data_IF_947550979172
#
_entry.id   IF_947550979172
#
_cell.length_a   1.000
_cell.length_b   1.000
_cell.length_c   1.000
_cell.angle_alpha   90.00
_cell.angle_beta   90.00
_cell.angle_gamma   90.00
#
_symmetry.space_group_name_H-M   'P 1'
#
loop_
_entity.id
_entity.type
_entity.pdbx_description
1 polymer ?
#
# COMPACT_ATOMS: atom_id res chain seq x y z
N UNK A 1 -19.98 -75.67 -23.67
CA UNK A 1 -19.48 -75.28 -24.03
C UNK A 1 -20.34 -73.95 -23.67
N UNK A 2 -19.53 -73.28 -22.79
CA UNK A 2 -19.25 -72.00 -22.72
C UNK A 2 -20.20 -70.65 -23.89
N UNK A 3 -20.54 -69.90 -23.32
CA UNK A 3 -20.10 -68.64 -22.66
C UNK A 3 -21.50 -67.95 -21.80
N UNK A 4 -21.34 -66.87 -20.87
CA UNK A 4 -21.20 -66.21 -20.13
C UNK A 4 -20.93 -65.06 -20.82
N UNK A 5 -21.51 -63.76 -21.11
CA UNK A 5 -21.30 -62.25 -21.43
C UNK A 5 -20.93 -61.79 -19.52
N UNK A 6 -20.01 -61.18 -19.53
CA UNK A 6 -19.39 -60.47 -18.68
C UNK A 6 -19.52 -58.79 -19.39
N UNK A 7 -20.77 -58.59 -18.67
CA UNK A 7 -20.41 -56.95 -18.93
C UNK A 7 -19.84 -56.19 -18.12
N UNK A 8 -18.51 -55.41 -18.54
CA UNK A 8 -17.64 -54.20 -18.06
C UNK A 8 -18.41 -53.21 -17.62
N UNK A 9 -18.76 -52.58 -16.33
CA UNK A 9 -19.00 -51.19 -15.86
C UNK A 9 -17.76 -50.54 -16.31
N UNK A 10 -17.98 -49.44 -17.76
CA UNK A 10 -16.67 -48.50 -17.33
C UNK A 10 -17.19 -47.36 -16.33
N UNK A 11 -16.69 -46.99 -14.76
CA UNK A 11 -16.37 -46.54 -13.79
C UNK A 11 -15.73 -44.99 -14.75
N UNK A 12 -16.30 -44.11 -15.05
CA UNK A 12 -15.60 -42.64 -15.14
C UNK A 12 -15.09 -42.10 -14.05
N UNK A 13 -14.31 -41.64 -13.75
CA UNK A 13 -13.91 -41.27 -12.58
C UNK A 13 -13.96 -39.52 -13.10
N UNK A 14 -14.68 -38.70 -12.50
CA UNK A 14 -14.96 -37.45 -13.13
C UNK A 14 -13.43 -36.60 -11.72
N UNK A 15 -12.65 -35.78 -12.25
CA UNK A 15 -11.92 -35.37 -11.24
C UNK A 15 -12.33 -33.88 -11.07
N UNK A 16 -13.29 -33.29 -10.44
CA UNK A 16 -13.52 -31.70 -9.74
C UNK A 16 -11.85 -31.43 -9.98
N UNK A 17 -11.72 -30.63 -10.81
CA UNK A 17 -10.87 -29.79 -10.69
C UNK A 17 -11.39 -28.48 -9.47
N UNK A 18 -10.97 -28.53 -8.24
CA UNK A 18 -11.62 -27.12 -7.45
C UNK A 18 -10.74 -26.45 -7.93
N UNK A 19 -11.08 -25.19 -9.05
CA UNK A 19 -10.29 -23.72 -8.62
C UNK A 19 -9.96 -22.81 -7.86
N UNK A 20 -9.10 -23.01 -6.75
CA UNK A 20 -8.59 -22.31 -5.56
C UNK A 20 -8.65 -20.61 -6.09
N UNK A 21 -9.96 -20.42 -6.35
CA UNK A 21 -9.68 -18.52 -6.18
C UNK A 21 -8.42 -17.88 -5.36
N UNK A 22 -7.02 -17.86 -5.63
CA UNK A 22 -6.00 -17.03 -4.88
C UNK A 22 -6.77 -15.86 -4.77
N UNK A 23 -6.95 -14.96 -3.53
CA UNK A 23 -7.67 -14.12 -3.03
C UNK A 23 -6.45 -12.79 -3.32
N UNK A 24 -6.58 -11.57 -4.19
CA UNK A 24 -5.98 -11.07 -4.46
C UNK A 24 -5.21 -9.95 -3.06
N UNK A 25 -3.77 -9.58 -3.16
CA UNK A 25 -3.07 -9.03 -2.38
C UNK A 25 -3.81 -7.89 -2.01
N UNK A 26 -4.30 -7.14 -2.94
CA UNK A 26 -5.12 -5.76 -2.07
C UNK A 26 -6.52 -6.03 -1.54
N UNK A 27 -6.84 -7.53 -1.08
CA UNK A 27 -7.99 -8.06 -0.99
C UNK A 27 -7.63 -7.81 0.72
N UNK A 28 -6.37 -8.63 1.08
CA UNK A 28 -6.33 -8.82 1.91
C UNK A 28 -5.24 -7.62 2.94
N UNK A 29 -5.02 -6.68 2.63
CA UNK A 29 -4.32 -5.54 2.74
C UNK A 29 -5.87 -4.62 3.37
N UNK A 30 -5.56 -3.92 4.49
CA UNK A 30 -6.51 -3.02 5.23
C UNK A 30 -5.37 -1.55 5.36
N UNK A 31 -5.89 -0.60 4.48
CA UNK A 31 -5.39 0.59 4.99
C UNK A 31 -5.72 1.78 5.85
N UNK A 32 -4.84 2.19 6.71
CA UNK A 32 -6.16 3.28 8.02
C UNK A 32 -5.01 4.35 8.31
N UNK A 33 -5.34 5.63 8.52
CA UNK A 33 -4.72 6.35 9.07
C UNK A 33 -4.24 7.13 7.75
N UNK A 34 -4.99 7.39 6.49
CA UNK A 34 -4.24 7.85 5.51
C UNK A 34 -4.64 9.33 5.59
N UNK A 35 -3.16 10.30 4.73
CA UNK A 35 -3.21 11.08 5.01
C UNK A 35 -2.25 11.87 3.98
N UNK A 36 -2.51 12.83 3.49
CA UNK A 36 -1.40 13.62 2.49
C UNK A 36 -1.03 14.67 3.21
N UNK A 37 0.09 15.16 3.23
CA UNK A 37 0.64 16.54 3.62
C UNK A 37 0.92 17.65 2.67
N UNK A 38 0.23 18.55 2.96
CA UNK A 38 0.00 19.39 1.85
C UNK A 38 1.24 20.24 1.74
N UNK A 39 1.97 21.11 0.85
CA UNK A 39 2.91 21.58 0.98
C UNK A 39 3.03 22.96 0.23
N UNK A 40 3.28 24.28 0.04
CA UNK A 40 2.93 25.17 -0.76
C UNK A 40 3.60 25.30 -1.78
N UNK A 41 2.63 26.13 -3.17
CA UNK A 41 3.05 26.03 -4.31
C UNK A 41 3.16 25.07 -4.75
N UNK A 42 4.04 24.67 -5.65
CA UNK A 42 4.32 22.97 -6.55
C UNK A 42 5.59 22.23 -5.75
N UNK A 43 5.67 22.56 -4.74
CA UNK A 43 6.79 21.52 -3.69
C UNK A 43 5.68 20.10 -3.93
N UNK A 44 6.62 19.27 -3.99
CA UNK A 44 5.82 17.55 -3.61
C UNK A 44 5.03 17.67 -2.59
N UNK A 45 3.77 16.69 -2.51
CA UNK A 45 3.06 16.60 -1.20
C UNK A 45 3.94 15.12 -0.70
N UNK A 46 3.27 15.04 0.61
CA UNK A 46 3.99 13.34 1.20
C UNK A 46 2.71 12.70 1.30
N UNK A 47 2.79 11.55 1.53
CA UNK A 47 1.43 10.47 1.88
C UNK A 47 2.29 9.64 2.25
N UNK A 48 1.11 9.34 3.24
CA UNK A 48 1.28 8.55 4.92
C UNK A 48 0.10 7.41 4.80
N UNK A 49 0.49 6.31 5.37
CA UNK A 49 -0.61 5.56 5.66
C UNK A 49 0.00 4.41 6.22
N UNK A 50 -1.03 3.77 7.15
CA UNK A 50 -0.55 2.29 7.96
C UNK A 50 -1.26 0.70 7.25
N UNK A 51 -0.76 0.48 6.37
CA UNK A 51 -0.78 -1.10 5.80
C UNK A 51 -0.88 -2.33 6.82
N UNK A 52 -1.60 -2.76 7.33
CA UNK A 52 -1.90 -4.30 7.59
C UNK A 52 -2.23 -5.09 6.74
N UNK A 53 -1.45 -6.06 7.02
CA UNK A 53 -1.91 -7.52 6.02
C UNK A 53 -2.46 -8.10 6.85
N UNK A 54 -3.36 -8.88 6.09
CA UNK A 54 -4.08 -10.51 7.04
C UNK A 54 -3.81 -11.62 6.36
N UNK A 55 -2.95 -11.44 5.13
CA UNK A 55 -2.25 -12.78 4.27
C UNK A 55 -1.65 -13.38 5.14
N UNK A 56 -1.04 -14.64 4.91
CA UNK A 56 -0.13 -15.93 5.65
C UNK A 56 0.54 -15.64 4.89
N UNK A 57 0.96 -14.77 4.15
CA UNK A 57 2.07 -14.96 3.10
C UNK A 57 2.66 -13.02 2.97
N UNK A 58 4.36 -12.66 3.04
CA UNK A 58 4.32 -11.05 2.53
C UNK A 58 3.94 -10.90 1.22
N UNK A 59 3.18 -9.14 1.29
CA UNK A 59 2.45 -8.31 0.36
C UNK A 59 3.61 -7.00 0.28
N UNK A 60 3.87 -6.80 -1.24
CA UNK A 60 5.08 -5.85 -1.69
C UNK A 60 3.83 -4.31 -2.36
N UNK A 61 4.25 -3.74 -1.74
CA UNK A 61 3.92 -2.64 -2.23
C UNK A 61 4.83 -1.96 -3.34
N UNK A 62 4.33 -1.43 -4.71
CA UNK A 62 5.04 -1.10 -5.35
C UNK A 62 5.01 0.53 -5.44
N UNK A 63 4.13 1.20 -5.23
CA UNK A 63 3.99 2.76 -5.39
C UNK A 63 2.54 2.75 -5.25
N UNK A 64 2.11 4.06 -6.04
CA UNK A 64 0.47 4.14 -5.99
C UNK A 64 0.20 5.40 -7.12
N UNK A 65 -1.08 5.69 -7.43
CA UNK A 65 -1.01 6.38 -8.29
C UNK A 65 -2.60 7.29 -8.18
N UNK A 66 -2.73 8.64 -9.54
CA UNK A 66 -3.67 9.41 -8.62
C UNK A 66 -4.23 10.13 -9.83
N UNK A 67 -5.74 10.46 -9.90
CA UNK A 67 -5.88 11.54 -10.75
C UNK A 67 -5.76 12.83 -10.41
N UNK A 68 -5.14 13.05 -9.69
CA UNK A 68 -5.02 14.36 -8.54
C UNK A 68 -3.70 15.18 -8.90
N UNK A 69 -2.58 13.87 -9.01
CA UNK A 69 -0.77 13.80 -9.07
C UNK A 69 -0.62 13.62 -10.24
N UNK A 70 0.38 14.25 -11.25
CA UNK A 70 1.40 13.28 -12.53
C UNK A 70 1.95 11.94 -11.73
N UNK A 71 2.44 11.92 -10.76
CA UNK A 71 3.38 10.93 -10.44
C UNK A 71 3.23 10.90 -8.79
N UNK A 72 3.15 9.25 -8.44
CA UNK A 72 3.40 9.13 -6.92
C UNK A 72 4.11 8.22 -6.77
N UNK A 73 5.25 8.01 -5.91
CA UNK A 73 6.32 7.24 -5.97
C UNK A 73 6.77 7.30 -4.79
N UNK A 74 7.34 5.74 -4.60
CA UNK A 74 7.27 4.85 -3.15
C UNK A 74 8.75 5.72 -2.74
N UNK A 75 8.93 6.38 -1.35
CA UNK A 75 10.02 6.93 -1.03
C UNK A 75 10.59 6.11 -0.22
N UNK A 76 12.21 6.49 0.82
CA UNK A 76 12.68 6.16 2.46
C UNK A 76 13.12 7.47 2.15
N UNK A 77 13.15 7.63 3.67
CA UNK A 77 13.51 9.15 4.25
C UNK A 77 14.61 8.20 4.73
N UNK A 78 16.00 8.92 4.72
CA UNK A 78 17.19 8.68 6.11
C UNK A 78 17.89 9.82 6.56
N UNK A 79 18.63 9.42 7.43
CA UNK A 79 19.73 10.76 7.46
C UNK A 79 21.22 9.92 7.39
N UNK A 80 22.13 10.20 6.63
CA UNK A 80 23.02 9.87 6.42
C UNK A 80 24.24 10.79 6.65
N UNK A 81 25.44 11.19 7.35
CA UNK A 81 25.96 11.80 7.88
C UNK A 81 25.47 13.50 8.28
N UNK A 82 24.26 13.07 9.00
CA UNK A 82 23.70 14.62 9.46
C UNK A 82 23.49 15.20 7.98
N UNK A 83 22.74 14.54 7.08
CA UNK A 83 22.77 15.26 5.80
C UNK A 83 20.74 14.05 5.58
N UNK A 84 19.70 15.33 5.62
CA UNK A 84 18.06 14.00 4.98
C UNK A 84 18.73 14.16 3.53
N UNK A 85 18.18 12.23 3.21
CA UNK A 85 18.53 11.73 2.25
C UNK A 85 16.72 11.27 1.79
N UNK A 86 16.57 11.82 0.68
CA UNK A 86 14.79 10.63 0.35
C UNK A 86 15.75 10.15 -0.88
N UNK A 87 15.31 8.94 -0.85
CA UNK A 87 15.53 8.11 -2.25
C UNK A 87 14.34 6.83 -2.47
N UNK A 88 13.80 7.26 -3.69
CA UNK A 88 12.88 6.19 -4.59
C UNK A 88 13.33 5.17 -4.06
N UNK A 89 12.25 4.10 -3.99
CA UNK A 89 12.57 2.36 -3.71
C UNK A 89 11.59 1.72 -3.96
N UNK A 90 11.58 0.74 -4.92
CA UNK A 90 10.91 0.02 -6.01
C UNK A 90 9.76 -1.06 -4.70
N UNK A 91 10.00 -1.26 -3.90
CA UNK A 91 9.23 -1.68 -2.99
C UNK A 91 8.79 -1.95 -1.52
N UNK A 92 7.38 -2.02 -0.93
CA UNK A 92 7.53 -2.10 0.38
C UNK A 92 7.49 -2.99 0.67
N UNK A 93 7.87 -4.26 1.46
CA UNK A 93 7.20 -5.31 2.01
C UNK A 93 7.19 -5.48 3.09
N UNK A 94 5.62 -5.78 3.29
CA UNK A 94 4.10 -6.11 4.50
C UNK A 94 4.52 -7.37 4.52
N UNK A 95 4.56 -7.59 6.10
CA UNK A 95 4.97 -9.05 6.58
C UNK A 95 3.38 -9.88 6.44
N UNK A 96 3.59 -10.69 6.14
CA UNK A 96 2.02 -11.92 6.75
C UNK A 96 1.73 -11.78 8.10
N UNK A 97 0.47 -11.38 8.19
CA UNK A 97 -0.20 -10.45 9.76
C UNK A 97 0.63 -9.45 9.84
N UNK A 98 1.41 -8.68 9.34
CA UNK A 98 2.35 -7.60 9.87
C UNK A 98 1.49 -6.38 9.29
N UNK A 99 2.27 -5.43 9.85
CA UNK A 99 2.13 -4.14 9.49
C UNK A 99 3.00 -2.83 8.95
N UNK A 100 2.82 -3.14 7.94
CA UNK A 100 4.11 -1.65 7.42
C UNK A 100 3.14 0.15 7.26
N UNK A 101 3.98 0.73 8.19
CA UNK A 101 3.74 2.09 8.25
C UNK A 101 4.80 3.17 7.35
N UNK A 102 3.82 4.55 6.59
CA UNK A 102 4.58 5.13 5.74
C UNK A 102 4.38 6.20 6.69
N UNK A 103 5.55 6.88 7.20
CA UNK A 103 5.27 7.93 8.31
C UNK A 103 6.26 8.80 8.03
N UNK A 104 6.05 10.31 8.37
CA UNK A 104 7.16 11.12 7.95
C UNK A 104 8.48 10.07 8.98
N UNK A 105 9.74 10.87 8.20
CA UNK A 105 11.16 10.84 8.22
C UNK A 105 11.41 9.04 8.19
N UNK A 106 10.23 8.30 7.54
CA UNK A 106 10.45 6.79 7.25
C UNK A 106 10.19 6.57 5.35
N UNK A 107 9.21 5.55 5.38
CA UNK A 107 8.76 5.42 4.23
C UNK A 107 7.25 6.21 3.46
N UNK A 108 7.26 6.78 2.41
CA UNK A 108 6.11 7.82 2.09
C UNK A 108 5.89 7.70 0.38
N UNK A 109 4.96 7.78 0.56
CA UNK A 109 4.44 8.56 -0.53
C UNK A 109 5.23 9.76 -1.48
N UNK A 110 5.86 10.06 -2.13
CA UNK A 110 6.19 11.15 -3.04
C UNK A 110 5.15 11.57 -4.07
N UNK A 111 4.07 12.26 -3.90
CA UNK A 111 3.28 12.96 -4.73
C UNK A 111 3.62 14.50 -5.29
N UNK A 112 3.68 14.12 -6.60
CA UNK A 112 4.25 15.53 -7.79
C UNK A 112 3.03 15.66 -8.44
N UNK A 113 3.60 16.95 -8.94
CA UNK A 113 2.49 17.31 -10.39
C UNK A 113 1.23 17.51 -9.91
N UNK A 114 0.84 18.42 -8.85
CA UNK A 114 -0.66 18.87 -8.58
C UNK A 114 -1.31 18.89 -9.54
N UNK A 115 -2.60 18.03 -10.58
CA UNK A 115 -3.06 18.67 -11.26
C UNK A 115 -3.99 20.06 -10.99
N UNK A 116 -4.46 19.61 -9.52
CA UNK A 116 -5.15 21.32 -9.33
C UNK A 116 -4.42 21.56 -7.66
N UNK A 117 -4.75 22.93 -7.34
CA UNK A 117 -3.99 23.34 -6.08
C UNK A 117 -4.91 22.15 -4.75
N UNK A 118 -4.62 21.27 -4.45
CA UNK A 118 -5.11 20.53 -3.09
C UNK A 118 -4.79 21.13 -1.92
N UNK A 119 -5.67 21.59 -1.44
CA UNK A 119 -6.29 22.26 0.03
C UNK A 119 -6.19 22.22 1.52
N UNK A 120 -5.81 22.18 2.17
CA UNK A 120 -6.31 21.32 4.03
C UNK A 120 -7.70 21.14 3.75
N UNK A 121 -8.11 20.06 4.59
CA UNK A 121 -9.17 19.86 4.39
C UNK A 121 -10.02 19.28 3.67
N UNK A 122 -9.00 19.03 2.48
CA UNK A 122 -9.60 17.97 1.08
C UNK A 122 -9.84 16.59 1.39
N UNK A 123 -10.10 15.64 0.52
CA UNK A 123 -9.83 14.33 0.05
C UNK A 123 -9.37 13.97 -1.31
N UNK A 124 -7.78 13.06 -0.55
CA UNK A 124 -7.50 13.10 -2.44
C UNK A 124 -7.56 11.10 -2.57
N UNK A 125 -8.33 10.64 -3.74
CA UNK A 125 -8.46 9.11 -3.78
C UNK A 125 -6.71 8.89 -4.19
N UNK A 126 -6.39 7.68 -3.56
CA UNK A 126 -5.13 7.21 -4.40
C UNK A 126 -5.55 5.85 -4.51
N UNK A 127 -4.41 5.35 -5.71
CA UNK A 127 -4.75 3.53 -5.50
C UNK A 127 -3.75 3.52 -5.56
N UNK A 128 -3.57 2.51 -4.55
CA UNK A 128 -2.51 1.98 -3.84
C UNK A 128 -1.94 0.46 -5.02
N UNK A 129 -0.44 0.55 -5.83
CA UNK A 129 -0.57 -1.06 -6.42
C UNK A 129 0.55 -1.45 -6.05
N UNK A 130 0.13 -3.19 -5.74
CA UNK A 130 0.64 -3.71 -5.30
C UNK A 130 1.58 -4.88 -6.63
N UNK A 131 2.60 -6.06 -6.15
CA UNK A 131 3.62 -6.39 -6.61
C UNK A 131 2.31 -7.91 -8.07
N UNK A 132 1.45 -8.42 -7.16
CA UNK A 132 0.85 -9.20 -8.08
C UNK A 132 -0.40 -8.17 -9.15
N UNK A 133 -0.08 -7.18 -9.24
CA UNK A 133 -1.24 -6.38 -9.93
C UNK A 133 -2.19 -5.82 -9.33
N UNK A 134 -2.55 -6.46 -8.03
CA UNK A 134 -3.88 -6.37 -7.11
C UNK A 134 -3.56 -4.45 -6.95
N UNK A 135 -4.95 -3.86 -6.88
CA UNK A 135 -4.51 -2.67 -6.70
C UNK A 135 -5.97 -1.90 -5.12
N UNK A 136 -5.42 -1.28 -4.30
CA UNK A 136 -6.33 -1.03 -3.44
C UNK A 136 -6.81 0.71 -3.15
N UNK A 137 -7.71 1.11 -3.49
CA UNK A 137 -7.97 2.51 -3.58
C UNK A 137 -8.48 3.23 -2.50
N UNK A 138 -7.60 4.01 -1.60
CA UNK A 138 -7.52 4.38 -0.63
C UNK A 138 -7.60 6.39 -0.47
N UNK A 139 -8.52 6.89 0.36
CA UNK A 139 -8.91 7.73 0.12
C UNK A 139 -7.98 8.65 1.73
N UNK A 140 -7.24 9.88 0.87
CA UNK A 140 -6.37 10.36 2.25
C UNK A 140 -6.50 11.74 2.37
N UNK A 141 -6.67 12.10 3.47
CA UNK A 141 -6.94 13.36 4.53
C UNK A 141 -5.83 14.59 4.32
N UNK A 142 -5.95 15.61 3.50
CA UNK A 142 -5.21 16.26 3.09
C UNK A 142 -4.75 17.03 4.48
N UNK A 143 -3.48 17.19 4.81
CA UNK A 143 -3.58 17.89 6.44
C UNK A 143 -2.47 18.90 5.86
N UNK A 144 -2.13 19.87 7.03
CA UNK A 144 -1.21 21.07 6.87
C UNK A 144 0.80 20.85 7.16
N UNK A 145 1.25 21.22 6.36
CA UNK A 145 2.67 20.69 6.15
C UNK A 145 3.38 20.55 8.06
N UNK A 146 2.71 21.16 9.40
CA UNK A 146 3.52 20.78 10.32
C UNK A 146 2.83 19.70 11.12
N UNK A 147 2.19 19.08 10.52
CA UNK A 147 1.26 17.83 10.86
C UNK A 147 2.68 17.13 11.36
N UNK A 148 2.91 16.49 12.88
CA UNK A 148 3.41 15.31 13.06
C UNK A 148 2.51 14.38 13.15
N UNK A 149 3.04 12.78 13.26
CA UNK A 149 2.31 12.15 13.22
C UNK A 149 1.49 11.85 15.23
N UNK A 150 0.52 11.20 15.04
CA UNK A 150 -0.17 11.51 16.88
C UNK A 150 1.14 10.78 17.54
N UNK A 151 2.07 9.43 17.07
CA UNK A 151 2.47 8.68 17.24
C UNK A 151 4.09 9.62 17.06
N UNK A 152 4.26 10.66 16.46
CA UNK A 152 5.68 11.20 16.64
C UNK A 152 5.53 12.91 17.51
N UNK A 153 4.79 13.04 18.28
CA UNK A 153 4.20 13.60 19.15
C UNK A 153 5.52 14.31 20.06
N UNK A 154 6.42 15.10 19.76
CA UNK A 154 7.76 15.73 20.46
C UNK A 154 7.38 15.20 22.04
N UNK A 155 8.57 14.64 22.28
CA UNK A 155 8.81 14.33 23.69
C UNK A 155 9.32 15.50 24.47
N UNK A 156 8.54 16.52 24.80
CA UNK A 156 9.15 17.55 25.44
C UNK A 156 10.43 17.45 26.13
N UNK A 157 11.53 18.21 25.28
CA UNK A 157 12.52 18.92 25.66
C UNK A 157 12.41 20.07 26.64
N UNK A 158 11.90 19.78 27.86
CA UNK A 158 11.62 20.37 28.73
C UNK A 158 13.11 21.33 29.45
N UNK A 159 14.15 22.32 28.89
CA UNK A 159 15.22 22.79 29.34
C UNK A 159 14.55 23.67 30.66
N UNK A 160 15.07 23.09 32.05
CA UNK A 160 15.51 24.09 33.03
C UNK A 160 16.23 25.29 32.40
#
# INVERSE_FOLDING_TARGET
>A
MKHRPFFAGLLIAGSLFASHAFAADADQIKASQAWIRVMPGTLPAGGYVTLANHSDHAVSLKGASSASYGHVMLHKSSTEGGMGRMEMVDSLSIPAHGTATLSPGGYHLMLMDAAKPVKVGDKVSLTLNFADGSTLVTDFDAKPANTVDAADAPMDHAHH
#
